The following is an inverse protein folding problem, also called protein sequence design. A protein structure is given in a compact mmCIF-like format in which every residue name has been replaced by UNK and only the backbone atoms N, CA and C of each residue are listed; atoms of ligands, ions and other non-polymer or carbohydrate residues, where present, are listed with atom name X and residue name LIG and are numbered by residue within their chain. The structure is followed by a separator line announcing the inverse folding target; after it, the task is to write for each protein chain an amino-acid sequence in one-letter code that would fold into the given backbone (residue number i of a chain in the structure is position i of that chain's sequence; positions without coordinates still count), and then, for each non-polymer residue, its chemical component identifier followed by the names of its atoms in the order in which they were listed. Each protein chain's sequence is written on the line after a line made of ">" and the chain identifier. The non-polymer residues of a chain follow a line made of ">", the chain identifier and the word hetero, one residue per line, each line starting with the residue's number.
data_IF_202328525531
#
_entry.id   IF_202328525531
#
_cell.length_a   1.000
_cell.length_b   1.000
_cell.length_c   1.000
_cell.angle_alpha   90.00
_cell.angle_beta   90.00
_cell.angle_gamma   90.00
#
_symmetry.space_group_name_H-M   'P 1'
#
loop_
_entity.id
_entity.type
_entity.pdbx_description
1 polymer ?
#
# COMPACT_ATOMS: atom_id res chain seq x y z
N UNK A 1 15.14 31.25 -7.86
CA UNK A 1 15.95 30.65 -9.02
C UNK A 1 16.97 29.82 -7.83
N UNK A 2 17.06 28.47 -7.40
CA UNK A 2 18.05 27.89 -6.48
C UNK A 2 18.14 27.12 -7.32
N UNK A 3 19.56 26.60 -8.60
CA UNK A 3 20.19 25.86 -8.67
C UNK A 3 21.51 25.17 -7.68
N UNK A 4 21.12 23.94 -7.22
CA UNK A 4 22.10 24.00 -5.79
C UNK A 4 23.60 23.13 -6.40
N UNK A 5 24.64 24.16 -6.54
CA UNK A 5 25.77 23.77 -6.63
C UNK A 5 26.43 25.00 -5.53
N UNK A 6 26.78 24.28 -4.72
CA UNK A 6 27.50 25.22 -3.54
C UNK A 6 27.30 26.70 -3.09
N UNK A 7 26.04 26.79 -2.70
CA UNK A 7 25.77 28.14 -1.74
C UNK A 7 25.10 27.79 -0.69
N UNK A 8 25.24 28.34 0.51
CA UNK A 8 24.47 28.26 1.86
C UNK A 8 23.53 28.21 1.62
N UNK A 9 22.58 27.29 2.30
CA UNK A 9 21.34 27.08 2.29
C UNK A 9 20.82 28.57 3.02
N UNK A 10 19.88 29.46 2.34
CA UNK A 10 19.45 30.19 3.32
C UNK A 10 18.10 29.81 3.40
N UNK A 11 17.84 30.28 5.25
CA UNK A 11 17.05 29.31 5.62
C UNK A 11 15.88 29.85 5.08
N UNK A 12 14.60 29.08 4.67
CA UNK A 12 13.66 29.36 3.77
C UNK A 12 12.67 30.61 4.75
N UNK A 13 11.85 31.32 3.74
CA UNK A 13 11.21 32.75 4.54
C UNK A 13 10.48 31.94 5.87
N UNK A 14 9.45 32.68 6.51
CA UNK A 14 8.20 32.39 7.77
C UNK A 14 7.81 31.35 7.08
N UNK A 15 7.25 30.66 7.76
CA UNK A 15 6.05 29.41 6.93
C UNK A 15 4.70 30.07 7.85
N UNK A 16 4.33 31.09 6.37
CA UNK A 16 2.51 30.88 6.64
C UNK A 16 1.77 30.52 6.17
N UNK A 17 0.38 30.44 5.78
CA UNK A 17 -0.60 30.13 5.44
C UNK A 17 -1.03 29.92 3.85
N UNK A 18 -0.23 30.84 3.30
CA UNK A 18 -0.05 31.53 1.90
C UNK A 18 1.29 30.48 1.26
N UNK A 19 2.15 30.78 2.44
CA UNK A 19 3.53 30.57 1.29
C UNK A 19 3.52 28.59 1.71
N UNK A 20 2.60 27.93 2.70
CA UNK A 20 2.45 26.73 2.86
C UNK A 20 1.63 25.99 1.30
N UNK A 21 1.01 26.97 0.74
CA UNK A 21 1.06 26.44 -0.56
C UNK A 21 1.18 26.95 -1.82
N UNK A 22 1.59 27.84 -1.31
CA UNK A 22 2.50 28.53 -3.01
C UNK A 22 3.86 28.55 -3.01
N UNK A 23 4.51 27.88 -2.13
CA UNK A 23 5.61 28.12 -2.08
C UNK A 23 6.42 26.23 -2.72
N UNK A 24 7.09 26.41 -3.77
CA UNK A 24 7.34 25.08 -4.16
C UNK A 24 9.13 24.77 -4.46
N UNK A 25 9.70 24.26 -4.14
CA UNK A 25 11.25 23.75 -4.81
C UNK A 25 11.11 22.78 -6.31
N UNK A 26 12.03 22.78 -6.59
CA UNK A 26 12.15 21.81 -8.20
C UNK A 26 13.13 20.89 -7.86
N UNK A 27 13.09 19.58 -7.76
CA UNK A 27 13.88 18.55 -7.35
C UNK A 27 13.89 17.70 -8.15
N UNK A 28 14.71 17.99 -8.83
CA UNK A 28 15.19 17.39 -10.58
C UNK A 28 14.66 15.84 -10.45
N UNK A 29 15.65 14.99 -9.11
CA UNK A 29 15.72 13.93 -9.22
C UNK A 29 14.53 12.75 -8.79
N UNK A 30 13.64 13.56 -8.19
CA UNK A 30 12.17 13.20 -8.10
C UNK A 30 11.73 13.59 -9.15
N UNK A 31 11.70 14.76 -10.09
CA UNK A 31 10.74 14.87 -11.09
C UNK A 31 10.51 13.95 -12.11
N UNK A 32 12.59 13.68 -12.40
CA UNK A 32 12.53 12.44 -13.34
C UNK A 32 11.68 11.32 -13.15
N UNK A 33 12.44 10.21 -12.07
CA UNK A 33 11.86 9.53 -11.10
C UNK A 33 9.98 9.22 -11.33
N UNK A 34 9.78 10.26 -10.48
CA UNK A 34 8.29 10.40 -11.07
C UNK A 34 7.48 10.25 -12.61
N UNK A 35 8.36 11.11 -13.14
CA UNK A 35 7.81 11.27 -15.03
C UNK A 35 8.04 9.59 -15.34
N UNK A 36 9.42 9.17 -15.09
CA UNK A 36 9.78 7.94 -15.52
C UNK A 36 8.54 7.01 -15.19
N UNK A 37 8.30 6.66 -13.82
CA UNK A 37 7.35 5.57 -13.37
C UNK A 37 5.51 5.83 -14.00
N UNK A 38 5.79 7.22 -14.03
CA UNK A 38 4.09 8.11 -14.62
C UNK A 38 4.20 7.47 -16.36
N UNK A 39 5.55 7.15 -17.25
CA UNK A 39 5.30 6.86 -18.44
C UNK A 39 5.58 5.26 -18.85
N UNK A 40 6.30 4.73 -17.35
CA UNK A 40 6.08 3.29 -17.86
C UNK A 40 4.73 2.96 -17.22
N UNK A 41 4.08 3.33 -16.55
CA UNK A 41 2.49 2.70 -15.90
C UNK A 41 1.55 3.31 -17.32
N UNK A 42 1.99 4.52 -17.96
CA UNK A 42 0.79 4.98 -18.83
C UNK A 42 1.25 3.85 -20.20
N UNK A 43 2.23 3.66 -20.32
CA UNK A 43 2.89 2.79 -21.72
C UNK A 43 2.29 1.33 -21.13
N UNK A 44 2.22 1.01 -20.19
CA UNK A 44 1.71 -0.47 -19.29
C UNK A 44 0.38 -0.68 -19.90
N UNK A 45 -0.35 0.61 -19.04
CA UNK A 45 -2.25 0.75 -19.28
C UNK A 45 -2.43 0.63 -21.20
N UNK A 46 -1.63 1.36 -22.03
CA UNK A 46 -1.73 1.66 -23.32
C UNK A 46 -1.25 -0.09 -23.97
N UNK A 47 -0.56 -0.29 -23.40
CA UNK A 47 -0.08 -1.95 -24.64
C UNK A 47 -0.88 -2.93 -23.84
N UNK A 48 -1.79 -2.92 -22.99
CA UNK A 48 -3.43 -3.27 -22.55
C UNK A 48 -4.22 -3.25 -22.75
N UNK A 49 -4.16 -2.00 -23.29
CA UNK A 49 -5.76 -1.40 -23.69
C UNK A 49 -5.42 -2.53 -25.30
N UNK A 50 -4.74 -1.77 -26.31
CA UNK A 50 -4.65 -2.23 -27.32
C UNK A 50 -4.35 -3.69 -27.75
N UNK A 51 -3.87 -4.32 -26.75
CA UNK A 51 -4.16 -5.88 -26.57
C UNK A 51 -5.55 -6.57 -26.54
N UNK A 52 -6.44 -6.02 -25.37
CA UNK A 52 -7.43 -6.32 -24.66
C UNK A 52 -8.69 -5.35 -24.54
N UNK A 53 -8.64 -5.07 -25.95
CA UNK A 53 -9.80 -3.85 -25.47
C UNK A 53 -10.75 -4.11 -24.86
N UNK A 54 -11.37 -4.95 -24.77
CA UNK A 54 -12.52 -5.84 -24.07
C UNK A 54 -12.51 -6.02 -22.51
N UNK A 55 -11.22 -6.00 -22.07
CA UNK A 55 -10.40 -5.97 -20.52
C UNK A 55 -9.46 -5.00 -20.11
N UNK A 56 -10.25 -3.48 -20.23
CA UNK A 56 -9.17 -2.45 -20.10
C UNK A 56 -8.66 -2.35 -18.26
N UNK A 57 -7.49 -2.07 -18.56
CA UNK A 57 -7.17 -1.91 -17.00
C UNK A 57 -8.13 -0.85 -16.25
N UNK A 58 -8.32 -1.55 -14.68
CA UNK A 58 -9.10 -0.56 -14.31
C UNK A 58 -8.60 0.69 -13.84
N UNK A 59 -9.46 1.82 -14.25
CA UNK A 59 -9.31 3.13 -14.08
C UNK A 59 -9.27 3.90 -12.57
N UNK A 60 -9.57 2.82 -11.57
CA UNK A 60 -9.11 3.14 -9.91
C UNK A 60 -8.19 2.46 -9.38
N UNK A 61 -7.42 1.96 -10.47
CA UNK A 61 -6.06 1.58 -10.26
C UNK A 61 -5.17 2.13 -10.88
N UNK A 62 -5.09 2.71 -12.04
CA UNK A 62 -5.18 4.06 -12.81
C UNK A 62 -4.72 5.00 -11.98
N UNK A 63 -5.78 5.75 -11.19
CA UNK A 63 -6.14 6.62 -10.32
C UNK A 63 -5.53 6.78 -8.87
N UNK A 64 -5.39 5.37 -8.25
CA UNK A 64 -4.44 5.17 -7.07
C UNK A 64 -2.87 5.77 -7.41
N UNK A 65 -2.59 4.87 -8.64
CA UNK A 65 -1.39 4.82 -9.39
C UNK A 65 -0.81 6.56 -9.18
N UNK A 66 -1.10 6.89 -10.13
CA UNK A 66 -1.13 8.55 -10.30
C UNK A 66 -1.25 9.46 -8.87
N UNK A 67 -2.12 9.57 -8.34
CA UNK A 67 -2.47 9.52 -7.13
C UNK A 67 -1.06 9.56 -6.18
N UNK A 68 -0.53 8.36 -6.34
CA UNK A 68 0.64 7.77 -5.34
C UNK A 68 1.49 8.91 -5.72
N UNK A 69 2.08 9.02 -7.18
CA UNK A 69 2.70 9.86 -7.49
C UNK A 69 2.78 11.07 -7.37
N UNK A 70 1.63 11.88 -7.36
CA UNK A 70 1.43 13.10 -6.96
C UNK A 70 1.92 13.36 -5.47
N UNK A 71 1.27 12.42 -4.74
CA UNK A 71 1.77 12.44 -3.03
C UNK A 71 3.17 12.63 -3.01
N UNK A 72 4.08 11.83 -4.18
CA UNK A 72 5.48 11.89 -3.77
C UNK A 72 6.04 13.07 -4.15
N UNK A 73 5.39 13.60 -5.72
CA UNK A 73 6.03 15.39 -6.14
C UNK A 73 4.97 16.29 -4.66
N UNK A 74 4.05 16.11 -4.41
CA UNK A 74 4.03 16.98 -3.14
C UNK A 74 4.62 17.10 -2.05
N UNK A 75 5.01 15.84 -1.23
CA UNK A 75 6.10 15.59 -0.16
C UNK A 75 7.57 16.12 -0.70
N UNK A 76 7.70 16.23 -2.12
CA UNK A 76 8.91 16.34 -2.07
C UNK A 76 9.81 17.66 -2.62
N UNK A 77 8.51 18.36 -3.78
CA UNK A 77 8.78 19.77 -4.54
C UNK A 77 7.57 20.97 -4.09
N UNK A 78 7.10 20.35 -3.05
CA UNK A 78 5.66 21.49 -2.48
C UNK A 78 6.42 22.03 -0.86
N UNK A 79 6.02 22.91 -0.53
CA UNK A 79 6.14 23.49 0.71
C UNK A 79 6.68 22.64 1.64
N UNK A 80 6.14 21.42 1.75
CA UNK A 80 6.99 20.24 2.61
C UNK A 80 8.17 19.62 2.13
N UNK A 81 8.60 19.89 0.89
CA UNK A 81 9.97 19.72 0.46
C UNK A 81 10.61 20.71 0.48
N UNK A 82 10.63 22.30 0.90
CA UNK A 82 11.20 23.38 1.10
C UNK A 82 11.53 23.75 2.41
N UNK A 83 10.62 22.79 3.76
CA UNK A 83 10.88 23.18 4.80
C UNK A 83 11.36 22.44 5.37
N UNK A 84 11.43 20.61 4.92
CA UNK A 84 11.63 19.52 6.07
C UNK A 84 13.23 19.35 6.25
N UNK A 85 14.19 20.48 6.07
CA UNK A 85 15.43 20.78 7.09
C UNK A 85 15.08 21.79 7.62
N UNK A 86 14.15 22.83 7.74
CA UNK A 86 14.00 23.46 8.70
C UNK A 86 13.34 23.10 9.87
N UNK A 87 12.13 22.23 9.68
CA UNK A 87 11.15 22.18 10.59
C UNK A 87 10.70 20.54 10.60
N UNK A 88 11.38 20.07 12.02
CA UNK A 88 11.33 18.59 11.85
C UNK A 88 9.90 17.99 11.84
N UNK A 89 9.03 19.17 12.43
CA UNK A 89 7.52 18.21 12.44
C UNK A 89 7.00 18.40 10.90
N UNK A 90 7.38 18.97 10.01
CA UNK A 90 8.05 18.95 8.63
C UNK A 90 7.76 18.06 7.45
N UNK A 91 8.97 17.90 8.61
CA UNK A 91 10.11 16.21 8.16
C UNK A 91 9.27 15.03 8.10
N UNK A 92 8.45 15.21 9.71
CA UNK A 92 7.17 14.00 9.92
C UNK A 92 6.25 13.86 8.85
N UNK A 93 5.65 15.00 8.81
CA UNK A 93 4.67 15.08 7.63
C UNK A 93 5.31 14.32 6.04
N UNK A 94 6.16 15.04 6.08
CA UNK A 94 7.18 14.30 4.52
C UNK A 94 7.34 12.98 4.50
N UNK A 95 8.12 12.85 5.86
CA UNK A 95 8.22 11.00 6.03
C UNK A 95 6.61 9.98 6.31
N UNK A 96 5.48 10.93 6.67
CA UNK A 96 4.14 9.79 6.76
C UNK A 96 3.68 9.79 5.57
N UNK A 97 3.86 10.94 4.64
CA UNK A 97 3.78 10.65 3.13
C UNK A 97 4.65 9.60 2.47
N UNK A 98 5.71 9.58 3.03
CA UNK A 98 6.68 9.06 1.43
C UNK A 98 6.45 7.61 2.24
N UNK A 99 5.91 7.01 3.67
CA UNK A 99 6.22 5.63 3.93
C UNK A 99 5.22 5.25 3.84
N UNK A 100 3.67 5.68 4.13
CA UNK A 100 2.57 5.04 4.38
C UNK A 100 1.96 5.28 2.90
N UNK A 101 1.50 6.79 3.02
CA UNK A 101 0.57 7.65 1.77
C UNK A 101 0.37 7.12 0.52
N UNK A 102 1.70 7.53 0.15
CA UNK A 102 2.26 7.14 -1.64
C UNK A 102 2.50 5.39 -1.52
N UNK A 103 3.45 4.57 -0.33
CA UNK A 103 3.10 3.46 -0.57
C UNK A 103 2.02 2.83 -0.74
N UNK A 104 0.89 3.04 -0.22
CA UNK A 104 -0.35 2.23 -0.22
C UNK A 104 -1.03 2.44 -1.56
N UNK A 105 -0.82 3.89 -2.16
CA UNK A 105 -1.63 4.58 -3.14
C UNK A 105 -0.73 3.53 -4.29
N UNK A 106 0.36 3.41 -4.34
CA UNK A 106 0.88 3.06 -5.55
C UNK A 106 0.94 1.48 -5.49
N UNK A 107 0.50 0.70 -4.64
CA UNK A 107 0.72 -0.79 -3.91
C UNK A 107 -0.72 -1.23 -4.65
N UNK A 108 -1.68 0.02 -4.56
CA UNK A 108 -3.22 -0.57 -5.01
C UNK A 108 -3.33 -0.22 -6.62
N UNK A 109 -2.63 0.27 -6.86
CA UNK A 109 -2.12 0.68 -8.25
C UNK A 109 -1.19 -0.55 -9.04
N UNK A 110 -1.17 -1.82 -8.62
CA UNK A 110 -0.47 -2.84 -8.81
C UNK A 110 0.40 -2.65 -9.98
N UNK A 111 1.23 -1.94 -10.33
CA UNK A 111 2.53 -1.73 -11.00
C UNK A 111 3.04 -2.94 -11.65
N UNK A 112 3.71 -4.27 -10.40
CA UNK A 112 4.01 -5.21 -11.31
C UNK A 112 2.88 -6.09 -12.13
N UNK A 113 1.57 -5.70 -11.70
CA UNK A 113 0.83 -6.73 -12.30
C UNK A 113 0.86 -6.32 -13.56
N UNK A 114 0.46 -4.37 -13.54
CA UNK A 114 0.44 -4.09 -15.54
C UNK A 114 2.03 -4.19 -16.26
N UNK A 115 2.73 -4.51 -15.66
CA UNK A 115 3.82 -5.11 -16.26
C UNK A 115 4.21 -6.47 -16.80
N UNK A 116 3.16 -7.17 -16.11
CA UNK A 116 3.44 -8.82 -16.75
C UNK A 116 2.22 -8.87 -17.37
N UNK A 117 1.03 -8.14 -17.64
CA UNK A 117 -0.06 -8.00 -18.84
C UNK A 117 0.46 -7.26 -19.98
N UNK A 118 1.27 -6.17 -19.38
CA UNK A 118 1.77 -5.59 -20.78
C UNK A 118 3.09 -6.46 -21.32
N UNK A 119 4.12 -7.30 -20.74
CA UNK A 119 5.30 -8.00 -21.13
C UNK A 119 4.66 -9.23 -21.97
N UNK A 120 5.53 -9.47 -23.06
CA UNK A 120 5.83 -10.59 -23.78
C UNK A 120 7.13 -11.76 -23.36
N UNK A 121 7.34 -12.90 -24.07
CA UNK A 121 8.51 -13.51 -23.66
C UNK A 121 9.74 -12.71 -24.81
N UNK A 122 10.60 -12.74 -23.97
CA UNK A 122 11.38 -13.04 -23.05
C UNK A 122 11.36 -12.58 -21.94
N UNK A 123 10.89 -10.93 -21.96
CA UNK A 123 10.50 -10.31 -20.94
C UNK A 123 9.51 -10.80 -19.68
N UNK A 124 8.57 -11.02 -19.92
CA UNK A 124 7.37 -11.66 -19.41
C UNK A 124 8.19 -12.75 -18.29
N UNK A 125 8.77 -13.51 -19.16
CA UNK A 125 9.50 -14.87 -18.36
C UNK A 125 10.68 -14.08 -17.50
N UNK A 126 11.41 -13.48 -17.80
CA UNK A 126 12.72 -12.47 -16.62
C UNK A 126 11.87 -12.28 -15.63
N UNK A 127 10.59 -11.24 -16.05
CA UNK A 127 9.79 -10.62 -14.80
C UNK A 127 9.43 -11.52 -13.81
N UNK A 128 9.07 -12.46 -14.02
CA UNK A 128 8.45 -13.72 -13.25
C UNK A 128 9.51 -14.61 -12.85
N UNK A 129 11.10 -14.63 -13.02
CA UNK A 129 11.68 -15.48 -12.67
C UNK A 129 12.63 -14.01 -11.43
N UNK A 130 12.65 -12.63 -11.79
CA UNK A 130 13.26 -11.77 -10.82
C UNK A 130 11.80 -12.08 -9.73
N UNK A 131 10.75 -12.18 -9.71
CA UNK A 131 9.65 -11.94 -8.90
C UNK A 131 9.31 -13.32 -7.92
N UNK A 132 9.82 -14.18 -8.70
CA UNK A 132 10.10 -15.93 -7.92
C UNK A 132 11.57 -15.90 -7.38
N UNK A 133 12.21 -15.09 -7.22
CA UNK A 133 13.88 -15.42 -6.88
C UNK A 133 13.76 -15.59 -5.49
N UNK A 134 14.83 -16.08 -4.76
CA UNK A 134 14.97 -15.76 -3.17
C UNK A 134 14.91 -14.84 -2.88
N UNK A 135 15.85 -13.66 -3.24
CA UNK A 135 15.58 -12.35 -2.43
C UNK A 135 14.83 -11.23 -2.61
N UNK A 136 13.70 -12.12 -3.62
CA UNK A 136 12.57 -10.74 -3.44
C UNK A 136 11.46 -11.80 -2.83
N UNK A 137 11.63 -13.05 -2.74
CA UNK A 137 10.52 -13.59 -1.83
C UNK A 137 10.71 -13.20 -0.32
N UNK A 138 11.71 -13.15 0.04
CA UNK A 138 12.41 -13.13 1.25
C UNK A 138 12.10 -11.27 1.85
N UNK A 139 12.45 -10.43 1.02
CA UNK A 139 12.34 -8.78 0.80
C UNK A 139 10.79 -9.09 1.02
N UNK A 140 9.95 -9.25 0.22
CA UNK A 140 8.39 -9.17 0.14
C UNK A 140 7.84 -10.68 1.21
N UNK A 141 8.72 -10.93 2.50
CA UNK A 141 7.38 -11.73 2.98
C UNK A 141 7.39 -10.25 4.52
N UNK A 142 5.86 -11.04 5.00
CA UNK A 142 5.71 -9.84 6.25
C UNK A 142 6.49 -9.65 7.14
N UNK A 143 7.24 -10.76 7.67
CA UNK A 143 7.81 -10.85 8.94
C UNK A 143 9.12 -10.43 8.41
N UNK A 144 9.37 -9.57 7.21
CA UNK A 144 10.56 -8.93 7.06
C UNK A 144 10.71 -7.30 6.55
N UNK A 145 9.10 -7.31 6.39
CA UNK A 145 8.58 -6.19 6.07
C UNK A 145 8.42 -5.29 7.33
N UNK A 146 8.29 -5.76 8.27
CA UNK A 146 7.50 -4.93 9.52
C UNK A 146 9.04 -4.60 10.21
N UNK A 147 10.43 -5.66 10.42
CA UNK A 147 11.44 -5.50 10.69
C UNK A 147 12.24 -4.30 10.18
N UNK A 148 11.90 -4.19 8.96
CA UNK A 148 12.13 -3.40 8.02
C UNK A 148 11.89 -2.07 8.00
N UNK A 149 10.58 -1.83 8.07
CA UNK A 149 9.74 -0.39 8.80
C UNK A 149 10.12 -0.26 10.05
N UNK A 150 10.10 -0.87 11.12
CA UNK A 150 10.75 -0.19 12.48
C UNK A 150 12.22 0.07 12.08
N UNK A 151 13.21 -1.12 12.02
CA UNK A 151 14.58 -0.21 11.67
C UNK A 151 14.37 1.28 10.75
N UNK A 152 13.58 1.25 9.77
CA UNK A 152 13.89 2.60 9.27
C UNK A 152 13.52 3.64 9.69
N UNK A 153 11.91 3.62 10.83
CA UNK A 153 11.45 4.63 11.47
C UNK A 153 12.36 4.98 12.87
N UNK A 154 12.84 4.04 13.57
CA UNK A 154 13.88 3.91 14.94
C UNK A 154 15.04 4.83 14.19
N UNK A 155 15.73 4.12 13.65
CA UNK A 155 17.27 4.50 12.81
C UNK A 155 17.23 6.09 12.19
N UNK A 156 16.11 6.12 11.54
CA UNK A 156 16.00 8.00 11.47
C UNK A 156 15.43 9.01 11.99
N UNK A 157 14.97 8.27 13.25
CA UNK A 157 14.22 9.24 14.31
C UNK A 157 14.64 9.27 15.38
N UNK A 158 15.40 7.80 16.07
CA UNK A 158 15.87 8.22 17.13
C UNK A 158 17.45 8.00 17.82
N UNK A 159 17.98 8.33 16.47
CA UNK A 159 19.79 8.34 16.10
C UNK A 159 19.88 9.57 15.60
N UNK A 160 21.50 9.67 15.50
CA UNK A 160 22.09 10.99 14.96
C UNK A 160 21.86 11.01 13.17
N UNK A 161 21.45 10.23 12.74
CA UNK A 161 20.80 10.04 11.19
C UNK A 161 20.28 11.46 10.95
N UNK A 162 19.76 12.39 11.81
CA UNK A 162 19.13 13.17 10.95
C UNK A 162 20.47 14.51 11.23
N UNK A 163 21.24 14.83 11.92
CA UNK A 163 22.15 15.56 11.67
C UNK A 163 22.92 15.02 10.24
N UNK A 164 22.78 13.69 9.46
CA UNK A 164 23.49 13.43 7.90
C UNK A 164 22.94 14.02 7.11
N UNK A 165 21.49 13.64 7.70
CA UNK A 165 20.69 13.69 6.41
C UNK A 165 20.33 15.48 6.20
N UNK A 166 20.53 16.13 7.08
CA UNK A 166 20.51 17.64 7.13
C UNK A 166 21.73 18.19 6.06
N UNK A 167 22.74 18.08 6.75
CA UNK A 167 24.16 18.51 5.95
C UNK A 167 24.48 17.38 4.42
N UNK A 168 24.18 16.31 4.36
CA UNK A 168 24.33 15.79 3.09
C UNK A 168 22.93 15.70 1.95
N UNK A 169 22.98 16.26 0.90
CA UNK A 169 21.83 16.32 0.19
C UNK A 169 21.92 14.34 -0.59
N UNK A 170 23.11 13.65 -0.91
CA UNK A 170 22.92 12.36 -0.99
C UNK A 170 22.53 11.75 0.19
N UNK A 171 22.18 11.84 1.41
CA UNK A 171 21.49 11.17 2.64
C UNK A 171 20.25 11.42 2.52
N UNK A 172 19.75 12.74 2.12
CA UNK A 172 18.44 13.14 1.87
C UNK A 172 18.00 11.99 0.97
N UNK A 173 18.41 12.13 -0.29
CA UNK A 173 18.24 11.72 -1.22
C UNK A 173 17.86 10.27 -1.04
N UNK A 174 18.81 9.31 -0.16
CA UNK A 174 18.92 7.92 -0.18
C UNK A 174 17.59 7.69 0.95
N UNK A 175 17.17 8.75 2.15
CA UNK A 175 16.34 8.51 3.41
C UNK A 175 15.11 8.74 2.89
N UNK A 176 14.64 9.66 1.77
CA UNK A 176 13.84 9.29 0.29
C UNK A 176 13.01 7.90 0.12
N UNK A 177 14.35 7.30 -0.68
CA UNK A 177 14.30 6.17 -1.16
C UNK A 177 13.89 5.14 -0.15
N UNK A 178 14.22 5.28 0.70
CA UNK A 178 14.48 4.35 2.03
C UNK A 178 12.82 4.55 2.27
N UNK A 179 12.20 5.64 2.75
CA UNK A 179 11.04 5.60 2.92
C UNK A 179 9.75 5.03 2.23
N UNK A 180 10.15 5.30 0.77
CA UNK A 180 9.15 5.02 0.27
C UNK A 180 9.37 3.22 -0.52
N UNK A 181 10.79 2.74 -0.28
CA UNK A 181 11.14 1.31 -0.42
C UNK A 181 10.40 0.29 0.64
N UNK A 182 11.00 0.58 2.11
CA UNK A 182 10.34 0.42 3.32
C UNK A 182 9.29 -0.08 3.43
N UNK A 183 8.07 1.97 3.01
CA UNK A 183 6.79 1.68 3.20
C UNK A 183 6.08 0.62 2.23
N UNK A 184 6.75 0.25 0.85
CA UNK A 184 6.31 -0.59 -0.38
C UNK A 184 6.28 -2.17 0.25
N UNK A 185 7.70 -2.23 0.36
CA UNK A 185 7.82 -3.71 1.23
C UNK A 185 6.80 -3.90 2.25
N UNK A 186 6.65 -3.32 3.73
CA UNK A 186 5.34 -3.66 4.56
C UNK A 186 3.78 -3.62 4.09
N UNK A 187 4.13 -2.66 2.94
CA UNK A 187 1.99 -2.52 2.39
C UNK A 187 1.68 -3.65 1.48
N UNK A 188 2.75 -3.92 0.75
CA UNK A 188 2.84 -5.12 -0.59
C UNK A 188 2.20 -6.45 -0.32
N UNK A 189 2.32 -7.28 1.08
CA UNK A 189 1.87 -8.03 1.48
C UNK A 189 0.20 -8.01 1.80
N UNK A 190 0.49 -7.07 2.12
CA UNK A 190 -1.41 -6.26 3.03
C UNK A 190 -2.09 -6.11 1.40
N UNK A 191 -2.22 -4.98 0.84
CA UNK A 191 -2.77 -4.40 -0.02
C UNK A 191 -2.39 -4.75 -0.93
N UNK A 192 -0.97 -5.40 -1.24
CA UNK A 192 -0.88 -5.64 -2.93
C UNK A 192 -1.70 -7.06 -3.51
N UNK A 193 -2.23 -7.19 -4.62
CA UNK A 193 -2.05 -8.32 -4.91
C UNK A 193 -1.36 -8.84 -6.23
N UNK A 194 -0.24 -8.06 -5.60
CA UNK A 194 1.18 -8.61 -6.89
C UNK A 194 1.42 -10.06 -6.87
N UNK A 195 2.34 -10.69 -7.61
CA UNK A 195 2.26 -11.90 -7.85
C UNK A 195 3.98 -12.10 -6.59
N UNK A 196 3.44 -11.96 -5.75
CA UNK A 196 4.39 -12.47 -4.67
C UNK A 196 3.55 -13.51 -3.39
N UNK A 197 4.93 -14.54 -3.33
CA UNK A 197 3.98 -15.43 -2.64
C UNK A 197 3.61 -15.84 -1.64
N UNK A 198 2.98 -15.14 -0.78
CA UNK A 198 2.67 -14.48 0.52
C UNK A 198 1.01 -13.89 0.47
N UNK A 199 -0.05 -15.16 0.51
CA UNK A 199 -1.19 -14.11 0.16
C UNK A 199 -2.17 -14.02 2.03
N UNK A 200 -1.97 -13.23 2.51
CA UNK A 200 -2.10 -12.80 3.74
C UNK A 200 -3.75 -13.24 3.66
N UNK A 201 -4.67 -13.69 5.00
CA UNK A 201 -6.08 -14.05 4.99
C UNK A 201 -6.01 -12.09 5.54
N UNK A 202 -7.83 -12.09 5.12
CA UNK A 202 -7.99 -10.56 5.55
C UNK A 202 -7.83 -10.01 6.91
N UNK A 203 -7.83 -11.43 8.43
CA UNK A 203 -7.19 -10.89 9.37
C UNK A 203 -5.68 -10.66 9.54
N UNK A 204 -5.00 -11.47 8.86
CA UNK A 204 -3.70 -11.39 9.26
C UNK A 204 -3.35 -9.38 8.36
N UNK A 205 -3.92 -9.30 7.88
CA UNK A 205 -3.83 -8.15 6.75
C UNK A 205 -3.91 -6.97 7.49
N UNK A 206 -5.07 -7.03 8.08
CA UNK A 206 -5.28 -6.39 9.64
C UNK A 206 -4.81 -5.84 10.83
N UNK A 207 -4.16 -7.02 11.24
CA UNK A 207 -3.03 -7.00 12.28
C UNK A 207 -1.45 -7.14 11.52
N UNK A 208 -1.58 -6.92 10.36
CA UNK A 208 0.14 -6.47 9.50
C UNK A 208 -0.16 -4.88 10.17
N UNK A 209 -0.99 -4.52 9.74
CA UNK A 209 -1.28 -2.33 9.91
C UNK A 209 -1.25 -2.64 11.30
N UNK A 210 -1.88 -3.09 12.16
CA UNK A 210 -2.09 -2.86 13.36
C UNK A 210 -0.28 -3.16 14.23
N UNK A 211 0.49 -3.66 13.69
CA UNK A 211 1.37 -4.23 14.47
C UNK A 211 2.81 -3.20 13.86
N UNK A 212 2.40 -2.05 13.07
CA UNK A 212 3.02 -1.04 13.04
C UNK A 212 2.56 0.28 13.34
N UNK A 213 1.37 0.47 14.25
CA UNK A 213 1.46 1.59 15.32
C UNK A 213 1.65 1.65 16.23
N UNK A 214 2.17 0.24 17.52
CA UNK A 214 3.10 0.38 18.32
C UNK A 214 4.96 1.16 17.84
N UNK A 215 5.23 0.91 16.50
CA UNK A 215 6.39 1.29 16.24
C UNK A 215 6.25 2.78 16.20
N UNK A 216 5.04 3.73 15.81
CA UNK A 216 5.21 5.16 15.21
C UNK A 216 4.69 5.73 16.53
N UNK A 217 4.16 5.12 17.40
CA UNK A 217 3.83 5.48 19.11
C UNK A 217 5.03 5.35 19.56
N UNK A 218 5.43 4.42 20.09
CA UNK A 218 6.57 4.66 20.56
C UNK A 218 7.42 5.54 20.62
N UNK A 219 8.07 5.49 18.87
CA UNK A 219 8.42 6.46 18.56
C UNK A 219 8.25 7.72 18.82
N UNK A 220 6.96 8.40 18.49
CA UNK A 220 6.54 9.70 18.69
C UNK A 220 6.55 9.89 19.95
N UNK A 221 6.22 9.24 20.96
CA UNK A 221 6.32 9.36 22.41
C UNK A 221 7.56 9.41 22.98
N UNK A 222 8.54 8.49 22.24
CA UNK A 222 9.71 9.14 22.87
C UNK A 222 10.46 10.39 22.39
N UNK A 223 9.87 10.90 21.25
CA UNK A 223 10.40 12.17 20.63
C UNK A 223 9.46 13.63 21.66
N UNK A 224 8.26 12.90 22.16
CA UNK A 224 7.37 14.05 22.88
C UNK A 224 8.15 14.39 24.41
N UNK A 225 8.58 13.02 24.89
CA UNK A 225 9.36 12.72 26.30
C UNK A 225 10.59 13.96 26.36
N UNK A 226 11.29 14.08 25.04
CA UNK A 226 12.75 14.47 24.83
C UNK A 226 12.56 15.77 25.60
N UNK A 227 13.78 16.15 26.13
CA UNK A 227 13.86 17.29 26.96
C UNK A 227 14.57 18.42 26.44
N UNK A 228 15.58 18.23 25.30
CA UNK A 228 16.38 18.71 24.64
C UNK A 228 16.48 18.55 23.51
N UNK A 229 16.88 19.36 22.43
CA UNK A 229 16.72 18.81 20.84
C UNK A 229 17.67 18.33 20.48
N UNK A 230 17.77 16.73 20.09
CA UNK A 230 18.35 15.67 19.95
C UNK A 230 19.65 16.11 18.64
N UNK A 231 19.39 17.12 17.76
CA UNK A 231 20.18 17.07 16.40
C UNK A 231 20.54 18.47 16.83
N UNK A 232 22.04 18.38 16.49
CA UNK A 232 22.76 19.27 16.69
C UNK A 232 22.52 20.65 15.49
N UNK A 233 22.12 19.61 14.11
CA UNK A 233 22.01 20.68 12.71
C UNK A 233 20.83 21.35 12.79
N UNK A 234 19.94 21.35 13.96
CA UNK A 234 18.73 21.97 13.82
C UNK A 234 19.31 22.99 14.68
N UNK A 235 19.75 22.75 15.75
CA UNK A 235 20.56 23.90 16.57
C UNK A 235 20.98 25.18 15.63
N UNK A 236 21.72 24.52 15.02
CA UNK A 236 22.64 25.23 14.14
C UNK A 236 22.25 26.06 12.81
N UNK A 237 21.12 25.95 13.09
CA UNK A 237 20.36 26.79 11.90
C UNK A 237 19.72 28.56 12.67
N UNK A 238 19.95 28.24 13.21
CA UNK A 238 19.93 29.68 14.17
C UNK A 238 18.36 30.26 13.82
N UNK A 239 17.17 29.93 13.18
CA UNK A 239 16.27 30.31 13.06
C UNK A 239 15.68 30.82 13.97
N UNK A 240 15.03 32.39 13.57
CA UNK A 240 14.36 33.61 14.11
C UNK A 240 13.25 33.22 13.95
N UNK A 241 12.08 31.86 13.39
CA UNK A 241 11.14 32.22 13.28
C UNK A 241 10.17 31.09 13.14
N UNK A 242 8.91 30.46 13.98
CA UNK A 242 8.25 29.39 14.08
C UNK A 242 8.57 29.03 15.23
N UNK A 243 8.37 27.48 15.60
CA UNK A 243 8.69 27.09 16.77
C UNK A 243 9.87 26.53 17.46
N UNK A 244 10.46 27.03 18.75
CA UNK A 244 11.65 26.45 19.09
C UNK A 244 12.11 24.87 19.22
N UNK A 245 13.71 24.49 18.80
CA UNK A 245 13.69 23.57 18.34
C UNK A 245 13.50 22.19 19.39
N UNK A 246 13.56 22.55 20.50
CA UNK A 246 12.53 21.50 21.30
C UNK A 246 10.89 21.29 20.96
N UNK A 247 10.18 22.45 20.91
CA UNK A 247 8.69 22.54 20.62
C UNK A 247 8.46 21.53 19.15
N UNK A 248 9.48 21.97 17.91
CA UNK A 248 9.45 21.66 16.83
C UNK A 248 9.70 19.94 16.71
N UNK A 249 10.84 19.56 17.71
CA UNK A 249 10.79 17.82 18.05
C UNK A 249 9.23 17.60 18.95
N UNK A 250 8.98 17.83 19.44
CA UNK A 250 7.96 17.82 19.90
C UNK A 250 6.27 17.58 19.52
N UNK A 251 6.02 18.38 18.74
CA UNK A 251 5.24 18.54 17.18
C UNK A 251 5.68 17.36 16.00
N UNK A 252 6.67 16.91 15.82
CA UNK A 252 7.12 16.01 15.06
C UNK A 252 6.47 14.68 15.94
N UNK A 253 7.10 14.80 17.33
CA UNK A 253 6.35 13.51 17.76
C UNK A 253 5.04 13.40 17.86
N UNK A 254 4.13 14.34 18.07
CA UNK A 254 2.91 14.36 17.73
C UNK A 254 2.17 13.60 16.29
N UNK A 255 3.17 14.36 15.60
CA UNK A 255 2.76 14.16 14.16
C UNK A 255 3.16 12.72 13.99
N UNK A 256 3.85 12.00 13.99
CA UNK A 256 4.59 10.62 13.98
C UNK A 256 3.73 9.99 14.64
N UNK A 257 3.20 10.18 16.02
CA UNK A 257 2.31 9.13 16.99
C UNK A 257 0.62 8.91 16.34
N UNK A 258 0.03 10.62 16.34
CA UNK A 258 -1.26 10.50 15.90
C UNK A 258 -1.23 10.43 14.80
N UNK A 259 -0.20 11.51 13.83
CA UNK A 259 -0.91 11.06 12.17
C UNK A 259 -0.72 9.80 11.68
N UNK A 260 0.71 9.27 12.08
CA UNK A 260 0.80 8.02 11.60
C UNK A 260 -0.41 6.73 11.88
N UNK A 261 -0.84 7.27 13.20
CA UNK A 261 -2.14 6.45 13.51
C UNK A 261 -3.85 6.61 12.67
N UNK A 262 -3.80 7.76 12.38
CA UNK A 262 -5.08 8.05 11.61
C UNK A 262 -4.58 7.79 10.10
N UNK A 263 -3.47 7.70 9.73
CA UNK A 263 -3.37 7.01 8.12
C UNK A 263 -3.75 5.65 8.26
N UNK A 264 -2.61 4.87 9.63
CA UNK A 264 -3.64 3.12 9.71
C UNK A 264 -4.43 2.92 9.70
N UNK A 265 -5.38 4.00 10.72
CA UNK A 265 -6.59 3.97 10.67
C UNK A 265 -7.57 3.60 9.20
N UNK A 266 -7.42 4.25 8.61
CA UNK A 266 -8.20 4.45 7.12
C UNK A 266 -7.73 3.41 6.58
N UNK A 267 -6.24 2.49 6.55
CA UNK A 267 -5.89 1.39 6.02
C UNK A 267 -6.43 0.29 6.23
N UNK A 268 -6.85 0.52 7.59
CA UNK A 268 -7.68 -0.34 8.38
C UNK A 268 -8.80 -0.55 8.14
N UNK A 269 -9.77 0.31 8.16
CA UNK A 269 -10.93 0.61 7.38
C UNK A 269 -11.38 0.44 5.96
N UNK A 270 -10.10 0.79 5.27
CA UNK A 270 -10.35 0.37 3.82
C UNK A 270 -9.91 -1.09 3.52
N UNK A 271 -9.23 -1.42 4.09
CA UNK A 271 -9.14 -3.12 4.44
C UNK A 271 -10.37 -3.79 4.84
N UNK A 272 -11.05 -3.51 5.84
CA UNK A 272 -12.31 -3.93 5.97
C UNK A 272 -13.27 -3.78 5.32
N UNK A 273 -13.30 -2.90 5.03
CA UNK A 273 -14.12 -2.63 4.01
C UNK A 273 -13.84 -3.31 2.50
N UNK A 274 -13.27 -3.31 2.11
CA UNK A 274 -12.27 -4.75 0.85
C UNK A 274 -12.52 -6.08 1.43
N UNK A 275 -12.57 -6.54 2.57
CA UNK A 275 -12.63 -7.65 3.18
C UNK A 275 -14.41 -8.28 3.28
N UNK A 276 -15.23 -6.88 3.80
CA UNK A 276 -17.04 -6.59 3.75
C UNK A 276 -17.33 -6.93 1.74
N UNK A 277 -17.11 -6.20 1.27
CA UNK A 277 -17.21 -5.98 -0.10
C UNK A 277 -16.51 -7.31 -1.13
N UNK A 278 -15.72 -8.11 -0.77
CA UNK A 278 -15.08 -9.17 -1.27
C UNK A 278 -16.24 -10.16 -1.26
N UNK A 279 -17.09 -10.66 -2.50
CA UNK A 279 -17.98 -11.92 -2.40
C UNK A 279 -17.60 -13.05 -1.35
N UNK A 280 -18.48 -13.09 -0.39
CA UNK A 280 -18.51 -14.25 0.13
C UNK A 280 -17.99 -15.65 -0.45
N UNK A 281 -17.29 -15.61 -1.12
CA UNK A 281 -16.93 -16.75 -2.19
C UNK A 281 -17.74 -18.27 -1.56
N UNK A 282 -18.89 -18.30 -2.05
CA UNK A 282 -19.76 -19.71 -1.88
C UNK A 282 -19.20 -20.80 -2.43
N UNK A 283 -17.62 -20.75 -1.77
CA UNK A 283 -16.85 -21.91 -2.36
C UNK A 283 -16.71 -22.98 -1.04
N UNK A 284 -17.60 -22.59 0.01
CA UNK A 284 -18.12 -23.82 1.00
C UNK A 284 -19.62 -24.28 0.26
N UNK A 285 -20.20 -23.33 -1.07
CA UNK A 285 -21.48 -24.24 -0.41
C UNK A 285 -21.45 -24.25 -2.18
N UNK A 286 -20.45 -23.80 -3.12
CA UNK A 286 -20.17 -24.67 -4.39
C UNK A 286 -20.02 -26.33 -4.56
N UNK A 287 -19.37 -26.74 -3.43
CA UNK A 287 -18.74 -27.95 -3.32
C UNK A 287 -20.23 -28.84 -3.11
N UNK A 288 -21.06 -28.37 -1.86
CA UNK A 288 -22.15 -28.82 -1.65
C UNK A 288 -22.98 -28.96 -2.92
N UNK A 289 -23.29 -27.82 -3.51
CA UNK A 289 -24.24 -27.54 -4.60
C UNK A 289 -23.64 -28.58 -6.03
N UNK A 290 -22.60 -28.22 -6.06
CA UNK A 290 -22.06 -29.60 -6.92
C UNK A 290 -22.25 -30.80 -6.52
N UNK A 291 -21.96 -31.57 -5.47
CA UNK A 291 -21.94 -32.62 -4.61
C UNK A 291 -23.33 -32.80 -5.07
N UNK A 292 -24.57 -32.23 -4.31
CA UNK A 292 -25.28 -32.11 -4.73
C UNK A 292 -26.36 -32.25 -5.89
N UNK A 293 -26.22 -31.62 -6.93
CA UNK A 293 -26.18 -31.63 -8.15
C UNK A 293 -26.04 -32.95 -8.82
N UNK A 294 -24.26 -33.14 -8.51
CA UNK A 294 -24.16 -34.87 -9.09
C UNK A 294 -24.75 -36.07 -8.71
N UNK A 295 -25.01 -36.11 -7.01
CA UNK A 295 -25.71 -36.56 -6.81
C UNK A 295 -27.44 -36.90 -7.09
N UNK A 296 -28.29 -35.70 -7.90
CA UNK A 296 -29.32 -35.74 -8.64
C UNK A 296 -28.90 -35.90 -9.59
N UNK A 297 -28.13 -35.70 -10.71
CA UNK A 297 -27.92 -35.95 -11.89
C UNK A 297 -27.95 -37.92 -12.04
N UNK A 298 -27.02 -38.08 -11.20
CA UNK A 298 -26.77 -39.79 -11.02
C UNK A 298 -28.08 -40.54 -10.28
N UNK A 299 -28.89 -39.82 -10.02
CA UNK A 299 -30.51 -40.53 -9.39
C UNK A 299 -31.32 -40.23 -10.33
N UNK A 300 -31.78 -38.79 -11.10
CA UNK A 300 -32.69 -38.91 -11.68
C UNK A 300 -32.62 -39.00 -13.30
N UNK A 301 -31.10 -39.15 -13.77
CA UNK A 301 -30.54 -39.16 -15.42
C UNK A 301 -31.18 -38.07 -15.95
N UNK A 302 -30.66 -36.71 -15.79
CA UNK A 302 -31.44 -35.84 -16.45
C UNK A 302 -29.74 -35.06 -16.15
N UNK A 303 -29.44 -34.61 -17.62
CA UNK A 303 -28.10 -34.04 -17.67
C UNK A 303 -28.30 -32.83 -17.81
N UNK A 304 -26.93 -31.95 -17.57
CA UNK A 304 -27.51 -30.47 -16.83
C UNK A 304 -27.18 -29.47 -18.35
N UNK A 305 -27.68 -28.61 -18.78
CA UNK A 305 -27.91 -27.75 -20.34
C UNK A 305 -28.25 -26.55 -19.39
N UNK A 306 -26.98 -25.45 -18.86
CA UNK A 306 -26.71 -24.58 -18.30
C UNK A 306 -27.39 -23.24 -18.42
N UNK A 307 -28.98 -23.29 -18.22
CA UNK A 307 -30.01 -22.51 -18.01
C UNK A 307 -30.97 -22.77 -16.82
N UNK A 308 -30.60 -22.35 -15.72
CA UNK A 308 -31.53 -22.26 -14.73
C UNK A 308 -32.60 -21.18 -14.68
N UNK A 309 -33.71 -22.10 -15.56
CA UNK A 309 -34.90 -21.41 -15.23
C UNK A 309 -35.64 -22.39 -13.46
N UNK A 310 -36.04 -21.32 -13.01
CA UNK A 310 -36.66 -21.51 -11.63
C UNK A 310 -37.90 -23.21 -11.87
N UNK A 311 -38.58 -23.14 -12.98
CA UNK A 311 -39.68 -24.07 -12.82
C UNK A 311 -39.16 -25.60 -13.19
N UNK A 312 -37.26 -25.38 -13.89
CA UNK A 312 -36.83 -26.25 -13.77
C UNK A 312 -36.39 -27.37 -12.53
N UNK A 313 -35.84 -26.57 -11.58
CA UNK A 313 -35.37 -26.90 -10.35
C UNK A 313 -36.62 -27.32 -9.63
N UNK A 314 -37.52 -26.67 -9.70
CA UNK A 314 -39.44 -27.02 -8.77
C UNK A 314 -39.52 -28.70 -9.40
N UNK A 315 -38.97 -28.93 -10.28
CA UNK A 315 -39.67 -30.35 -11.23
C UNK A 315 -38.46 -31.40 -10.59
N UNK A 316 -37.21 -30.62 -10.61
CA UNK A 316 -36.46 -31.45 -9.82
C UNK A 316 -36.59 -32.21 -8.31
N UNK A 317 -36.76 -31.22 -7.62
CA UNK A 317 -37.27 -31.58 -6.61
C UNK A 317 -38.70 -32.24 -6.06
N UNK A 318 -39.24 -31.85 -6.78
CA UNK A 318 -40.64 -33.01 -7.25
C UNK A 318 -40.20 -34.89 -7.62
N UNK A 319 -39.34 -34.89 -8.13
CA UNK A 319 -38.75 -36.39 -8.87
C UNK A 319 -38.20 -36.65 -7.97
N UNK A 320 -37.18 -35.80 -7.03
CA UNK A 320 -36.28 -36.20 -5.90
C UNK A 320 -37.18 -36.82 -4.38
N UNK A 321 -38.07 -36.02 -4.35
CA UNK A 321 -39.21 -36.57 -3.09
C UNK A 321 -39.91 -37.62 -3.47
N UNK A 322 -40.45 -37.52 -4.96
CA UNK A 322 -41.21 -39.57 -5.04
C UNK A 322 -40.37 -40.47 -5.14
N UNK A 323 -39.12 -40.33 -5.48
CA UNK A 323 -38.06 -41.29 -5.23
C UNK A 323 -37.95 -41.47 -3.57
N UNK A 324 -37.49 -40.39 -3.06
CA UNK A 324 -37.52 -40.87 -1.72
C UNK A 324 -38.62 -41.62 -0.95
N UNK A 325 -40.18 -41.19 -1.44
CA UNK A 325 -41.30 -41.92 -1.19
C UNK A 325 -41.71 -43.62 -1.56
N UNK A 326 -40.75 -43.68 -2.62
CA UNK A 326 -40.87 -44.91 -3.24
C UNK A 326 -39.73 -45.45 -2.41
N UNK A 327 -38.91 -44.99 -1.70
CA UNK A 327 -37.91 -46.21 -1.12
C UNK A 327 -38.36 -46.46 -0.05
N UNK A 328 -39.44 -45.17 0.76
CA UNK A 328 -40.03 -45.43 2.16
C UNK A 328 -41.00 -46.25 1.88
N UNK A 329 -42.01 -47.04 0.55
CA UNK A 329 -42.74 -47.75 0.43
C UNK A 329 -42.17 -49.08 0.15
N UNK A 330 -40.60 -49.41 -0.16
CA UNK A 330 -39.89 -50.13 0.06
C UNK A 330 -39.74 -50.66 0.71
N UNK A 331 -39.55 -50.01 2.19
CA UNK A 331 -38.83 -50.91 3.36
C UNK A 331 -39.96 -51.36 4.38
N UNK A 332 -41.25 -50.74 4.09
CA UNK A 332 -42.80 -51.09 5.18
C UNK A 332 -43.33 -52.34 4.47
N UNK A 333 -42.47 -52.65 3.17
CA UNK A 333 -43.17 -53.94 2.85
C UNK A 333 -42.53 -54.85 2.89
N UNK A 334 -40.82 -54.98 3.72
CA UNK A 334 -39.91 -55.81 3.70
C UNK A 334 -39.83 -55.97 5.64
N UNK A 335 -41.10 -55.64 5.90
CA UNK A 335 -41.52 -55.37 7.82
C UNK A 335 -42.49 -56.39 7.63
#
# INVERSE_FOLDING_TARGET
>A
MVTGIGVAVALPPELTATRAVTLWRWDPVAIVLVLIAAGLYGWGMWRVWRRHPRRPWPALRAASFYAGLAVVTVALCSSVGVYQDTLFWVHMVQHLMLIMVAPALLVVGRPLILLLHASRNPVHTAVKRILRSRPVTVLTCPLVGVPVYAAAVVATHLTGFMNVVITNPWAQTGEHALYLIAGWLYLAPGFGREPIRWRLSPPAKILLVVLAMPIDTFTGVVLLMTRHEPWSAYLDQHRSWGPTPLTDVHWGGAVMWIGADAVMMVLIVAALFSWLAAPRRERGLRWVEQARLTALEQRTGTATTGHTDVDEDEQRLAAYNDWLASMARHDDRRR
#
